data_IF_142626602373
#
_entry.id   IF_142626602373
#
_cell.length_a   1.000
_cell.length_b   1.000
_cell.length_c   1.000
_cell.angle_alpha   90.00
_cell.angle_beta   90.00
_cell.angle_gamma   90.00
#
_symmetry.space_group_name_H-M   'P 1'
#
loop_
_entity.id
_entity.type
_entity.pdbx_description
1 polymer ?
#
# COMPACT_ATOMS: atom_id res chain seq x y z
N UNK A 1 -85.79 -14.05 6.32
CA UNK A 1 -84.61 -13.81 5.09
C UNK A 1 -82.93 -13.11 5.85
N UNK A 2 -81.98 -14.07 5.33
CA UNK A 2 -80.95 -13.94 6.13
C UNK A 2 -80.07 -13.76 5.12
N UNK A 3 -79.39 -12.54 5.31
CA UNK A 3 -78.52 -11.70 3.87
C UNK A 3 -76.98 -12.47 4.87
N UNK A 4 -76.25 -13.32 4.38
CA UNK A 4 -74.67 -13.54 4.76
C UNK A 4 -73.67 -12.48 3.69
N UNK A 5 -73.17 -11.72 4.74
CA UNK A 5 -72.10 -10.82 4.14
C UNK A 5 -70.70 -11.48 3.77
N UNK A 6 -70.42 -11.83 3.03
CA UNK A 6 -69.00 -12.23 2.89
C UNK A 6 -67.75 -11.67 2.82
N UNK A 7 -67.49 -11.17 3.74
CA UNK A 7 -66.06 -10.36 3.74
C UNK A 7 -64.66 -11.32 2.98
N UNK A 8 -64.07 -10.82 1.94
CA UNK A 8 -63.05 -11.15 1.15
C UNK A 8 -61.93 -10.44 1.82
N UNK A 9 -61.03 -11.16 2.87
CA UNK A 9 -60.13 -11.04 3.40
C UNK A 9 -58.51 -11.02 2.12
N UNK A 10 -58.31 -9.63 1.29
CA UNK A 10 -57.72 -9.67 0.60
C UNK A 10 -56.22 -9.41 1.69
N UNK A 11 -55.19 -10.72 1.09
CA UNK A 11 -54.10 -10.79 2.09
C UNK A 11 -53.18 -10.56 1.17
N UNK A 12 -52.83 -9.10 1.24
CA UNK A 12 -51.42 -8.19 1.33
C UNK A 12 -50.12 -8.94 1.26
N UNK A 13 -49.42 -9.67 0.58
CA UNK A 13 -48.39 -10.16 0.41
C UNK A 13 -47.24 -9.28 0.60
N UNK A 14 -46.86 -8.52 1.73
CA UNK A 14 -45.67 -8.02 1.90
C UNK A 14 -44.27 -8.60 1.15
N UNK A 15 -44.23 -8.28 -0.43
CA UNK A 15 -42.77 -8.66 -1.02
C UNK A 15 -41.67 -8.37 0.11
N UNK A 16 -40.81 -8.89 1.19
CA UNK A 16 -39.46 -8.90 1.70
C UNK A 16 -38.40 -8.87 0.55
N UNK A 17 -38.42 -7.97 -0.18
CA UNK A 17 -37.09 -7.19 -0.63
C UNK A 17 -35.88 -7.84 0.72
N UNK A 18 -35.55 -8.99 0.60
CA UNK A 18 -33.69 -9.31 1.09
C UNK A 18 -33.21 -7.70 1.37
N UNK A 19 -32.85 -7.10 2.12
CA UNK A 19 -32.24 -5.75 2.05
C UNK A 19 -30.67 -6.19 2.22
N UNK A 20 -30.20 -6.49 1.07
CA UNK A 20 -28.93 -7.09 0.63
C UNK A 20 -27.63 -6.22 1.81
N UNK A 21 -27.10 -7.09 2.12
CA UNK A 21 -25.96 -6.33 3.40
C UNK A 21 -24.95 -5.90 2.56
N UNK A 22 -24.44 -4.60 3.41
CA UNK A 22 -23.52 -4.32 2.37
C UNK A 22 -22.19 -5.35 2.98
N UNK A 23 -21.54 -5.64 1.64
CA UNK A 23 -20.48 -6.62 1.88
C UNK A 23 -19.36 -5.96 2.09
N UNK A 24 -18.74 -6.11 3.18
CA UNK A 24 -17.11 -5.57 3.85
C UNK A 24 -16.36 -6.08 4.09
N UNK A 25 -15.48 -6.45 2.60
CA UNK A 25 -14.40 -7.32 3.12
C UNK A 25 -13.65 -6.66 3.46
N UNK A 26 -12.50 -7.39 4.40
CA UNK A 26 -11.38 -6.84 4.60
C UNK A 26 -9.92 -7.08 4.33
N UNK A 27 -9.87 -6.16 3.80
CA UNK A 27 -8.55 -6.38 2.83
C UNK A 27 -6.84 -5.98 3.26
N UNK A 28 -6.27 -6.62 2.94
CA UNK A 28 -5.09 -6.46 3.56
C UNK A 28 -4.15 -5.39 2.59
N UNK A 29 -3.75 -4.06 2.97
CA UNK A 29 -3.02 -3.93 1.85
C UNK A 29 -1.64 -3.12 2.07
N UNK A 30 -0.34 -2.97 1.02
CA UNK A 30 0.61 -2.77 2.00
C UNK A 30 0.48 -0.63 1.86
N UNK A 31 1.34 -0.24 3.47
CA UNK A 31 0.83 1.30 3.41
C UNK A 31 1.33 2.04 2.51
N UNK A 32 2.20 2.02 1.38
CA UNK A 32 2.51 2.77 0.30
C UNK A 32 1.44 3.33 -0.69
N UNK A 33 0.25 2.10 -0.77
CA UNK A 33 -1.14 2.32 -1.33
C UNK A 33 -2.34 3.13 -0.82
N UNK A 34 -1.72 3.78 0.74
CA UNK A 34 -2.83 4.10 1.50
C UNK A 34 -3.65 5.44 1.00
N UNK A 35 -2.80 6.19 0.24
CA UNK A 35 -3.19 7.64 -0.50
C UNK A 35 -4.17 7.35 -1.48
N UNK A 36 -3.74 6.18 -2.35
CA UNK A 36 -4.96 6.20 -3.40
C UNK A 36 -5.96 5.00 -2.86
N UNK A 37 -5.77 4.57 -1.77
CA UNK A 37 -6.82 3.54 -1.43
C UNK A 37 -7.96 4.68 -0.66
N UNK A 38 -7.57 5.56 0.14
CA UNK A 38 -8.59 6.78 0.38
C UNK A 38 -9.11 7.10 -0.55
N UNK A 39 -8.86 7.76 -1.33
CA UNK A 39 -9.62 7.96 -2.79
C UNK A 39 -10.17 7.15 -3.51
N UNK A 40 -9.90 5.80 -3.57
CA UNK A 40 -10.67 5.03 -4.20
C UNK A 40 -11.90 4.43 -3.40
N UNK A 41 -11.69 4.53 -2.09
CA UNK A 41 -12.93 4.08 -1.53
C UNK A 41 -14.20 3.96 -1.40
N UNK A 42 -14.68 5.60 -1.80
CA UNK A 42 -15.71 5.85 -1.98
C UNK A 42 -16.24 5.72 -3.69
N UNK A 43 -15.11 5.16 -4.49
CA UNK A 43 -15.33 5.06 -5.84
C UNK A 43 -15.79 3.72 -6.02
N UNK A 44 -15.39 3.08 -5.38
CA UNK A 44 -15.68 1.58 -5.28
C UNK A 44 -16.79 1.03 -4.80
N UNK A 45 -17.12 2.17 -3.83
CA UNK A 45 -18.51 2.12 -2.73
C UNK A 45 -19.70 2.45 -4.10
N UNK A 46 -19.60 3.77 -4.51
CA UNK A 46 -20.21 3.93 -5.67
C UNK A 46 -20.81 2.96 -6.73
N UNK A 47 -19.56 2.17 -7.28
CA UNK A 47 -20.15 1.47 -8.76
C UNK A 47 -19.89 -0.15 -8.10
N UNK A 48 -19.35 -0.89 -7.04
CA UNK A 48 -19.74 -1.82 -6.65
C UNK A 48 -20.64 -2.26 -5.69
N UNK A 49 -20.98 -1.28 -5.15
CA UNK A 49 -21.91 -1.42 -4.12
C UNK A 49 -20.86 -1.83 -2.66
N UNK A 50 -19.82 -2.45 -2.49
CA UNK A 50 -19.13 -2.70 -1.58
C UNK A 50 -18.41 -1.53 -0.92
N UNK A 51 -18.36 -2.34 -0.06
CA UNK A 51 -17.44 -0.73 1.72
C UNK A 51 -16.37 -1.64 2.05
N UNK A 52 -14.96 -1.92 0.97
CA UNK A 52 -13.68 -2.57 1.73
C UNK A 52 -13.48 -1.75 3.23
N UNK A 53 -12.99 -2.84 3.69
CA UNK A 53 -11.97 -2.18 4.97
C UNK A 53 -10.37 -2.50 4.99
N UNK A 54 -9.47 -1.69 4.85
CA UNK A 54 -8.31 -2.34 4.76
C UNK A 54 -7.53 -1.58 5.76
N UNK A 55 -6.70 -2.89 6.45
CA UNK A 55 -5.88 -3.29 7.11
C UNK A 55 -4.23 -2.75 6.61
N UNK A 56 -3.93 -1.85 7.02
CA UNK A 56 -2.60 -1.32 6.01
C UNK A 56 -1.18 -1.85 7.19
N UNK A 57 0.04 -2.60 6.61
CA UNK A 57 1.14 -3.17 6.78
C UNK A 57 1.97 -3.10 5.76
N UNK A 58 3.27 -3.44 6.60
CA UNK A 58 4.22 -4.09 5.78
C UNK A 58 3.68 -5.49 4.63
N UNK A 59 4.24 -5.70 3.48
CA UNK A 59 3.62 -6.33 2.93
C UNK A 59 4.18 -8.01 3.61
N UNK A 60 5.18 -7.76 3.72
CA UNK A 60 6.04 -9.25 4.50
C UNK A 60 5.26 -9.43 5.68
N UNK A 61 4.83 -8.29 6.54
CA UNK A 61 3.72 -8.61 7.69
C UNK A 61 2.45 -8.90 7.57
N UNK A 62 1.84 -8.43 6.49
CA UNK A 62 0.53 -8.96 5.94
C UNK A 62 1.23 -10.32 5.61
N UNK A 63 1.62 -11.08 4.71
CA UNK A 63 1.86 -12.11 4.27
C UNK A 63 2.13 -13.00 5.76
N UNK A 64 2.45 -12.76 6.26
CA UNK A 64 2.49 -14.09 7.52
C UNK A 64 1.82 -14.18 8.14
N UNK A 65 0.69 -12.99 8.23
CA UNK A 65 -0.61 -12.68 9.17
C UNK A 65 -1.63 -14.18 8.43
N UNK A 66 -1.59 -13.75 7.12
CA UNK A 66 -2.48 -14.88 6.18
C UNK A 66 -2.13 -15.58 6.07
N UNK A 67 -0.48 -16.16 6.19
CA UNK A 67 -0.15 -17.46 6.63
C UNK A 67 -0.82 -18.43 7.87
N UNK A 68 -0.95 -17.13 9.06
CA UNK A 68 -1.13 -17.77 10.39
C UNK A 68 -2.46 -17.74 10.64
N UNK A 69 -3.51 -17.66 9.29
CA UNK A 69 -4.60 -17.33 9.44
C UNK A 69 -6.06 -16.24 9.59
N UNK A 70 -4.87 -15.36 9.50
CA UNK A 70 -6.05 -13.70 9.76
C UNK A 70 -6.77 -13.80 8.57
N UNK A 71 -8.16 -13.11 9.18
CA UNK A 71 -9.18 -13.20 8.33
C UNK A 71 -9.29 -12.47 7.03
N UNK A 72 -8.30 -11.89 6.26
CA UNK A 72 -8.14 -11.17 5.12
C UNK A 72 -8.70 -11.88 4.02
N UNK A 73 -8.97 -11.61 3.44
CA UNK A 73 -10.00 -11.56 1.80
C UNK A 73 -8.94 -11.05 0.77
N UNK A 74 -8.46 -10.31 0.75
CA UNK A 74 -7.69 -10.09 -0.44
C UNK A 74 -6.27 -9.60 0.00
N UNK A 75 -5.29 -9.33 -0.46
CA UNK A 75 -3.90 -8.99 -0.09
C UNK A 75 -3.15 -8.02 -1.63
N UNK A 76 -3.31 -6.82 -1.49
CA UNK A 76 -2.41 -5.90 -2.16
C UNK A 76 -0.94 -5.59 -1.53
N UNK A 77 -0.36 -6.06 -2.36
CA UNK A 77 0.72 -6.02 -1.73
C UNK A 77 1.91 -5.50 -2.60
N UNK A 78 3.13 -4.94 -1.98
CA UNK A 78 4.05 -3.60 -2.93
C UNK A 78 5.24 -4.48 -3.37
N UNK A 79 5.28 -5.81 -3.35
CA UNK A 79 5.78 -6.89 -3.95
C UNK A 79 5.34 -7.98 -4.88
N UNK A 80 5.95 -8.95 -5.79
CA UNK A 80 5.56 -9.97 -5.95
C UNK A 80 5.64 -11.13 -5.35
N UNK A 81 7.07 -10.89 -4.52
CA UNK A 81 7.35 -12.29 -3.63
C UNK A 81 6.41 -12.26 -2.76
N UNK A 82 6.06 -11.36 -1.72
CA UNK A 82 5.08 -11.85 -0.48
C UNK A 82 4.12 -12.83 -0.79
N UNK A 83 3.23 -12.45 -2.65
CA UNK A 83 2.00 -13.15 -3.19
C UNK A 83 2.64 -14.56 -3.71
N UNK A 84 3.61 -14.27 -4.44
CA UNK A 84 4.32 -15.79 -4.89
C UNK A 84 4.49 -16.36 -3.64
N UNK A 85 4.96 -16.30 -2.56
CA UNK A 85 5.12 -17.23 -1.81
C UNK A 85 3.96 -17.93 -0.45
N UNK A 86 2.75 -16.77 -0.65
CA UNK A 86 1.75 -17.61 -0.13
C UNK A 86 0.73 -17.99 -1.53
N UNK A 87 0.87 -18.06 -2.36
CA UNK A 87 0.32 -18.90 -3.49
C UNK A 87 0.78 -20.21 -3.37
N UNK A 88 2.28 -20.42 -3.44
CA UNK A 88 2.99 -21.30 -3.41
C UNK A 88 2.75 -22.44 -2.27
N UNK A 89 2.71 -21.57 -0.89
CA UNK A 89 2.14 -22.29 0.16
C UNK A 89 0.29 -22.24 0.46
N UNK A 90 0.05 -22.34 -0.39
CA UNK A 90 -1.71 -22.66 -0.79
C UNK A 90 -2.67 -21.89 -0.10
N UNK A 91 -2.12 -20.68 0.40
CA UNK A 91 -3.36 -19.64 0.75
C UNK A 91 -3.95 -18.66 0.38
N UNK A 92 -3.41 -18.71 -0.86
CA UNK A 92 -4.28 -17.69 -1.95
C UNK A 92 -5.43 -19.16 -3.14
N UNK A 93 -6.10 -18.20 -3.71
CA UNK A 93 -6.54 -18.88 -4.68
C UNK A 93 -5.97 -19.24 -6.12
N UNK A 94 -4.93 -18.08 -6.51
CA UNK A 94 -4.04 -18.48 -7.85
C UNK A 94 -3.00 -17.42 -7.25
N UNK A 95 -1.74 -17.14 -8.06
CA UNK A 95 -0.86 -16.33 -8.01
C UNK A 95 -0.84 -14.92 -8.59
N UNK A 96 -2.70 -14.56 -8.40
CA UNK A 96 -2.47 -13.04 -8.49
C UNK A 96 -1.92 -12.32 -9.69
N UNK A 97 -2.19 -10.77 -9.95
CA UNK A 97 -2.16 -10.48 -11.10
C UNK A 97 -0.97 -9.05 -10.43
N UNK A 98 -0.12 -8.60 -11.24
CA UNK A 98 0.05 -7.34 -11.20
C UNK A 98 -0.16 -6.04 -11.52
N UNK A 99 -0.14 -5.43 -10.90
CA UNK A 99 -1.62 -4.75 -11.14
C UNK A 99 -0.73 -2.79 -11.14
N UNK A 100 0.32 -2.55 -10.61
CA UNK A 100 0.77 -1.36 -10.46
C UNK A 100 2.54 -1.42 -10.39
N UNK A 101 3.13 -0.45 -10.35
CA UNK A 101 4.62 -0.64 -10.03
C UNK A 101 4.63 0.65 -9.20
N UNK A 102 5.45 0.42 -8.16
CA UNK A 102 5.39 1.56 -6.86
C UNK A 102 7.12 2.41 -7.00
N UNK A 103 7.47 3.46 -6.97
CA UNK A 103 8.56 4.01 -7.20
C UNK A 103 9.27 4.50 -5.76
N UNK A 104 10.52 4.21 -5.43
CA UNK A 104 11.34 5.05 -4.53
C UNK A 104 11.79 6.27 -4.37
N UNK A 105 11.37 7.26 -3.60
CA UNK A 105 11.93 8.86 -3.41
C UNK A 105 12.65 8.87 -2.18
N UNK A 106 13.87 9.72 -2.85
CA UNK A 106 14.66 10.23 -1.79
C UNK A 106 14.34 11.80 -1.23
N UNK A 107 13.28 11.18 0.00
CA UNK A 107 13.55 12.33 0.48
C UNK A 107 14.23 13.24 1.53
N UNK A 108 13.88 14.81 1.72
CA UNK A 108 14.62 15.90 2.43
C UNK A 108 13.89 16.42 2.80
N UNK A 109 13.62 16.72 4.05
CA UNK A 109 13.20 17.23 5.71
C UNK A 109 13.40 18.82 4.99
N UNK A 110 12.47 20.14 5.33
CA UNK A 110 13.13 21.10 5.41
C UNK A 110 14.36 21.34 6.41
N UNK A 111 15.24 22.35 5.96
CA UNK A 111 16.55 22.32 6.80
C UNK A 111 17.59 21.20 7.19
N UNK A 112 17.29 20.44 5.91
CA UNK A 112 18.17 19.06 5.50
C UNK A 112 19.82 19.54 5.11
N UNK A 113 20.68 18.68 5.52
CA UNK A 113 21.88 19.19 4.51
C UNK A 113 22.20 19.09 3.85
N UNK A 114 21.12 18.18 3.09
CA UNK A 114 21.15 18.05 0.94
C UNK A 114 19.51 18.29 0.97
N UNK A 115 20.33 18.44 -0.88
CA UNK A 115 19.20 18.71 -1.58
C UNK A 115 19.07 17.21 -2.30
N UNK A 116 17.46 16.51 -2.33
CA UNK A 116 17.22 15.50 -3.14
C UNK A 116 17.68 15.72 -4.33
N UNK A 117 17.52 16.70 -5.04
CA UNK A 117 17.72 16.55 -6.59
C UNK A 117 18.95 16.29 -7.00
N UNK A 118 20.08 16.28 -5.78
CA UNK A 118 21.35 16.01 -6.43
C UNK A 118 21.47 14.16 -6.12
N UNK A 119 20.32 13.54 -5.58
CA UNK A 119 20.69 12.13 -5.53
C UNK A 119 21.19 11.18 -4.39
N UNK A 120 21.06 10.25 -4.37
CA UNK A 120 21.32 9.56 -3.25
C UNK A 120 23.39 10.14 -2.78
N UNK A 121 23.81 10.27 -3.75
CA UNK A 121 25.48 10.35 -3.96
C UNK A 121 25.93 11.65 -3.14
N UNK A 122 24.65 12.60 -3.16
CA UNK A 122 25.17 13.77 -2.14
C UNK A 122 25.36 13.16 -0.70
N UNK A 123 25.01 12.21 -0.36
CA UNK A 123 24.88 11.60 0.94
C UNK A 123 26.34 11.50 1.22
N UNK A 124 27.22 11.06 0.54
CA UNK A 124 28.40 10.83 0.79
C UNK A 124 29.27 11.32 1.65
N UNK A 125 29.28 12.59 1.51
CA UNK A 125 30.21 13.88 2.07
C UNK A 125 30.33 14.41 2.99
N UNK A 126 28.49 14.19 2.90
CA UNK A 126 27.68 14.42 4.33
C UNK A 126 27.95 13.51 5.51
N UNK A 127 27.71 12.15 4.83
CA UNK A 127 27.63 10.73 6.00
C UNK A 127 29.54 11.11 6.50
N UNK A 128 30.68 11.35 5.66
CA UNK A 128 31.77 11.45 5.97
C UNK A 128 31.92 12.49 6.93
N UNK A 129 31.19 13.64 6.76
CA UNK A 129 31.72 14.59 7.63
C UNK A 129 30.89 14.71 9.09
N UNK A 130 29.83 13.56 9.51
CA UNK A 130 29.07 13.27 10.41
C UNK A 130 27.80 14.07 10.88
N UNK A 131 26.97 14.89 9.47
CA UNK A 131 26.31 15.88 9.43
C UNK A 131 24.97 15.16 8.96
N UNK A 132 24.86 13.94 8.90
CA UNK A 132 23.89 13.18 9.25
C UNK A 132 23.52 12.66 10.49
N UNK A 133 22.65 12.62 11.05
CA UNK A 133 22.47 12.34 12.22
C UNK A 133 21.51 11.19 12.15
N UNK A 134 20.18 11.04 10.67
CA UNK A 134 19.29 10.41 11.60
C UNK A 134 18.96 10.44 9.55
N UNK A 135 18.63 8.86 9.28
CA UNK A 135 17.80 8.28 7.87
C UNK A 135 16.94 7.49 8.01
N UNK A 136 15.57 7.80 7.57
CA UNK A 136 14.77 7.11 7.64
C UNK A 136 14.49 6.13 6.12
N UNK A 137 14.07 4.64 6.59
CA UNK A 137 13.84 3.53 5.74
C UNK A 137 13.00 2.49 6.16
N UNK A 138 12.42 2.47 5.66
CA UNK A 138 11.59 1.00 6.48
C UNK A 138 12.14 -0.22 6.27
N UNK A 139 11.63 -1.22 7.45
CA UNK A 139 12.77 -1.99 7.68
C UNK A 139 12.75 -3.16 6.44
N UNK A 140 13.78 -3.40 6.16
CA UNK A 140 14.22 -4.55 5.14
C UNK A 140 13.62 -5.90 4.89
N UNK A 141 13.57 -6.29 6.22
CA UNK A 141 13.33 -7.33 6.38
C UNK A 141 11.40 -8.14 5.71
N UNK A 142 10.80 -6.88 6.27
CA UNK A 142 9.59 -6.89 6.32
C UNK A 142 8.80 -6.06 4.97
N UNK A 143 8.99 -5.05 4.63
CA UNK A 143 8.95 -4.29 3.58
C UNK A 143 9.24 -3.80 2.20
N UNK A 144 8.75 -4.02 1.58
CA UNK A 144 9.00 -4.13 -0.23
C UNK A 144 10.25 -2.60 -0.41
N UNK A 145 9.80 -1.27 0.21
CA UNK A 145 10.29 -0.12 -0.35
C UNK A 145 11.59 -0.44 0.66
N UNK A 146 11.98 -0.77 1.71
CA UNK A 146 12.88 -1.28 2.72
C UNK A 146 13.53 -1.96 2.09
N UNK A 147 13.48 -2.99 1.27
CA UNK A 147 14.58 -3.63 0.39
C UNK A 147 14.68 -3.11 -0.53
N UNK A 148 14.33 -2.50 -1.26
CA UNK A 148 14.56 -1.15 -2.75
C UNK A 148 15.78 -0.17 -1.89
N UNK A 149 15.44 -0.15 -0.38
CA UNK A 149 16.50 1.58 0.06
C UNK A 149 17.48 1.03 0.56
N UNK A 150 17.58 -0.51 0.79
CA UNK A 150 19.10 -1.31 1.07
C UNK A 150 19.77 -1.26 -0.10
N UNK A 151 19.07 -1.71 -1.33
CA UNK A 151 19.70 -2.32 -2.60
C UNK A 151 20.19 -0.95 -2.93
N UNK A 152 19.49 -0.21 -2.81
CA UNK A 152 19.87 1.41 -3.69
C UNK A 152 21.46 1.94 -3.14
N UNK A 153 21.34 1.69 -1.63
CA UNK A 153 22.43 2.32 -0.86
C UNK A 153 23.56 1.50 -0.98
N UNK A 154 23.66 0.29 -1.11
CA UNK A 154 24.38 -1.05 -1.22
C UNK A 154 24.90 -0.67 -2.55
N UNK A 155 23.82 -0.66 -3.76
CA UNK A 155 25.11 -0.37 -5.20
C UNK A 155 25.32 0.99 -5.05
N UNK A 156 25.59 1.67 -4.49
CA UNK A 156 26.34 2.94 -4.24
C UNK A 156 27.53 3.10 -3.38
N UNK A 157 27.32 1.66 -2.40
CA UNK A 157 28.62 2.03 -1.34
C UNK A 157 28.19 2.61 -0.58
N UNK A 158 27.32 3.05 -0.05
CA UNK A 158 26.99 4.11 0.92
C UNK A 158 26.14 3.36 2.29
N UNK A 159 25.64 1.88 2.17
CA UNK A 159 24.90 1.42 3.01
C UNK A 159 25.72 0.91 4.58
N UNK A 160 26.91 1.18 4.31
CA UNK A 160 27.55 0.75 5.73
C UNK A 160 28.21 2.00 6.17
N UNK A 161 28.15 2.87 6.08
CA UNK A 161 28.42 4.12 6.14
C UNK A 161 27.01 4.96 6.66
N UNK A 162 26.38 4.61 6.05
CA UNK A 162 24.30 5.49 6.52
C UNK A 162 23.61 4.50 7.56
N UNK A 163 24.33 2.82 7.65
CA UNK A 163 23.65 1.71 8.39
C UNK A 163 23.56 2.51 10.08
N UNK A 164 24.53 3.09 10.95
CA UNK A 164 24.47 3.34 12.21
C UNK A 164 23.62 4.52 12.76
N UNK A 165 22.78 5.49 11.28
CA UNK A 165 22.25 6.34 11.31
C UNK A 165 20.70 5.80 10.76
N UNK A 166 20.28 4.79 10.13
CA UNK A 166 19.22 4.65 9.83
C UNK A 166 18.32 4.34 11.25
N UNK A 167 17.05 5.00 11.17
CA UNK A 167 15.71 4.93 11.79
C UNK A 167 14.98 3.67 10.66
N UNK A 168 14.52 2.88 11.50
CA UNK A 168 13.83 1.73 10.39
C UNK A 168 12.12 1.82 11.35
N UNK A 169 11.58 2.19 10.10
CA UNK A 169 10.02 1.94 10.41
C UNK A 169 9.60 0.69 10.15
N UNK A 170 8.61 0.23 10.94
CA UNK A 170 7.86 -1.08 10.40
C UNK A 170 7.19 -1.52 9.23
N UNK A 171 7.25 -0.38 8.73
CA UNK A 171 6.43 -0.12 7.22
C UNK A 171 6.58 1.18 6.68
N UNK A 172 6.64 1.69 5.45
CA UNK A 172 7.18 2.48 4.71
C UNK A 172 6.33 4.10 5.14
N UNK A 173 4.64 3.66 5.53
CA UNK A 173 4.31 4.58 6.20
C UNK A 173 4.80 5.27 7.44
N UNK A 174 5.63 4.46 8.11
CA UNK A 174 6.43 4.81 9.40
C UNK A 174 7.60 5.59 8.70
N UNK A 175 8.30 4.87 7.95
CA UNK A 175 9.78 5.39 7.77
C UNK A 175 9.58 6.87 6.93
N UNK A 176 8.34 7.11 6.73
CA UNK A 176 7.82 8.31 5.97
C UNK A 176 7.70 9.41 6.91
N UNK A 177 7.16 8.80 8.44
CA UNK A 177 6.87 10.04 9.34
C UNK A 177 7.70 10.00 10.27
N UNK A 178 9.01 9.41 10.51
CA UNK A 178 10.30 9.68 10.97
C UNK A 178 11.18 9.87 9.81
N UNK A 179 11.07 10.35 8.21
CA UNK A 179 11.70 11.02 7.75
C UNK A 179 11.37 12.50 8.09
N UNK A 180 9.92 12.94 8.74
CA UNK A 180 9.61 14.30 8.34
C UNK A 180 9.96 14.64 10.16
N UNK A 181 10.59 13.76 11.05
CA UNK A 181 10.52 13.94 12.57
C UNK A 181 11.93 15.04 12.74
N UNK A 182 11.99 16.30 13.40
CA UNK A 182 13.04 16.93 13.76
C UNK A 182 14.37 15.99 14.52
N UNK A 183 15.18 16.02 13.87
CA UNK A 183 16.68 15.68 13.81
C UNK A 183 16.90 14.50 12.89
N UNK A 184 16.08 14.25 12.12
CA UNK A 184 16.10 13.05 11.23
C UNK A 184 16.27 14.37 9.84
N UNK A 185 17.41 13.99 8.93
CA UNK A 185 17.47 14.32 7.58
C UNK A 185 17.08 14.27 6.18
N UNK A 186 16.31 13.16 6.38
CA UNK A 186 15.10 12.97 5.65
C UNK A 186 15.31 11.13 5.51
N UNK A 187 15.00 10.73 4.07
CA UNK A 187 14.78 9.05 4.48
C UNK A 187 14.69 8.81 2.65
N UNK A 188 14.68 7.61 2.53
CA UNK A 188 13.66 6.95 1.32
C UNK A 188 12.47 6.02 1.60
N UNK A 189 11.47 6.71 1.04
CA UNK A 189 10.50 6.57 1.00
C UNK A 189 9.29 5.91 -0.35
N UNK A 190 8.16 6.07 0.00
CA UNK A 190 7.40 5.57 -1.75
C UNK A 190 7.01 6.89 -2.08
N UNK A 191 7.11 7.13 -3.50
CA UNK A 191 6.74 8.41 -4.75
C UNK A 191 5.04 8.50 -3.71
N UNK A 192 4.13 7.38 -3.45
CA UNK A 192 2.64 8.22 -3.31
C UNK A 192 2.85 8.52 -2.03
N UNK A 193 3.74 8.45 -0.76
CA UNK A 193 3.82 9.21 -0.01
C UNK A 193 4.12 10.54 0.20
N UNK A 194 5.66 10.30 -0.67
CA UNK A 194 5.78 12.01 -1.01
C UNK A 194 5.44 12.65 -2.00
N UNK A 195 4.64 12.29 -2.28
CA UNK A 195 3.57 12.74 -3.33
C UNK A 195 2.10 13.48 -2.24
N UNK A 196 1.92 13.04 -0.61
CA UNK A 196 1.30 13.13 0.06
C UNK A 196 0.96 14.86 0.35
N UNK A 197 0.40 15.29 0.75
CA UNK A 197 0.24 17.16 1.42
C UNK A 197 0.73 16.86 2.64
N UNK A 198 1.11 16.28 3.38
CA UNK A 198 2.03 16.56 4.62
C UNK A 198 3.58 16.26 4.59
N UNK A 199 3.75 15.65 3.46
CA UNK A 199 5.17 15.50 3.09
C UNK A 199 5.78 16.54 2.30
N UNK A 200 4.59 17.00 1.28
CA UNK A 200 5.14 18.02 0.57
C UNK A 200 5.11 19.58 1.34
N UNK A 201 4.20 19.54 2.33
CA UNK A 201 4.50 20.69 3.12
C UNK A 201 5.74 20.76 4.11
N UNK A 202 6.09 19.50 4.31
CA UNK A 202 7.65 19.45 5.17
C UNK A 202 8.94 18.86 4.75
N UNK A 203 8.98 18.77 3.29
CA UNK A 203 10.26 18.82 2.76
C UNK A 203 10.44 18.67 1.17
N UNK A 204 11.07 18.50 0.70
CA UNK A 204 10.78 18.17 -0.85
C UNK A 204 11.50 16.55 -1.09
N UNK A 205 11.59 15.92 -2.39
CA UNK A 205 11.93 14.97 -3.33
C UNK A 205 12.12 14.93 -4.33
N UNK A 206 12.93 13.72 -4.40
CA UNK A 206 13.37 12.89 -6.24
C UNK A 206 13.36 12.14 -6.33
N UNK A 207 13.13 11.18 -7.48
CA UNK A 207 12.85 9.74 -7.61
C UNK A 207 14.33 9.29 -7.45
N UNK A 208 14.53 7.97 -6.76
CA UNK A 208 16.11 7.00 -7.32
C UNK A 208 15.80 6.53 -8.22
N UNK A 209 16.63 6.06 -8.84
CA UNK A 209 17.05 5.95 -10.49
C UNK A 209 16.29 4.51 -10.18
N UNK A 210 15.85 3.56 -11.45
CA UNK A 210 15.12 2.64 -11.05
C UNK A 210 16.29 1.29 -11.41
N UNK A 211 17.48 2.11 -12.01
CA UNK A 211 18.84 1.12 -11.73
C UNK A 211 19.59 0.77 -10.93
N UNK A 212 18.80 1.62 -9.88
CA UNK A 212 19.65 0.89 -8.09
C UNK A 212 19.16 0.19 -7.78
N UNK A 213 17.85 -0.32 -8.25
CA UNK A 213 16.94 -1.56 -6.89
C UNK A 213 16.40 -2.27 -7.79
N UNK A 214 15.49 -3.41 -7.37
CA UNK A 214 14.63 -4.54 -8.00
C UNK A 214 13.71 -3.82 -8.18
N UNK A 215 13.03 -3.80 -9.46
CA UNK A 215 11.39 -2.82 -9.29
C UNK A 215 10.32 -3.04 -8.80
N UNK A 216 9.69 -2.13 -8.16
CA UNK A 216 9.01 -2.65 -7.24
C UNK A 216 7.36 -3.02 -7.75
N UNK A 217 7.12 -4.25 -7.85
CA UNK A 217 5.90 -4.52 -8.72
C UNK A 217 5.24 -5.26 -7.73
N UNK A 218 3.92 -4.29 -7.66
CA UNK A 218 2.78 -4.38 -6.76
C UNK A 218 1.94 -5.64 -7.51
N UNK A 219 1.74 -6.23 -6.37
CA UNK A 219 0.70 -7.55 -7.25
C UNK A 219 -0.45 -7.76 -6.28
N UNK A 220 -1.46 -8.17 -6.45
CA UNK A 220 -3.07 -8.37 -5.61
C UNK A 220 -3.19 -9.91 -6.00
N UNK A 221 -3.59 -10.54 -5.18
CA UNK A 221 -4.48 -11.66 -4.62
C UNK A 221 -5.53 -12.00 -3.43
N UNK A 222 -6.51 -12.31 -4.23
CA UNK A 222 -7.55 -12.94 -3.38
C UNK A 222 -7.42 -14.64 -2.61
N UNK A 223 -7.38 -14.29 -1.00
CA UNK A 223 -7.11 -15.19 -0.12
C UNK A 223 -8.19 -16.69 -0.64
N UNK A 224 -7.41 -17.95 0.69
CA UNK A 224 -8.69 -18.82 0.13
C UNK A 224 -9.75 -18.77 1.17
N UNK A 225 -9.89 -17.83 1.79
CA UNK A 225 -11.20 -17.37 2.60
C UNK A 225 -11.72 -15.90 1.75
N UNK A 226 -11.17 -15.12 0.49
CA UNK A 226 -12.24 -14.13 -0.36
C UNK A 226 -13.67 -14.53 -0.67
N UNK A 227 -14.58 -13.97 -0.06
CA UNK A 227 -15.64 -14.33 -1.10
C UNK A 227 -15.98 -13.60 -2.26
N UNK A 228 -17.12 -13.17 -2.96
CA UNK A 228 -17.58 -12.99 -4.08
C UNK A 228 -17.29 -11.18 -3.67
N UNK A 229 -17.48 -10.87 -2.68
CA UNK A 229 -17.06 -9.19 -2.85
C UNK A 229 -15.48 -9.12 -2.78
N UNK A 230 -14.90 -9.98 -2.63
CA UNK A 230 -12.83 -9.89 -2.56
C UNK A 230 -12.69 -10.39 -4.35
N UNK A 231 -13.76 -11.22 -5.03
CA UNK A 231 -13.48 -11.30 -6.50
C UNK A 231 -13.52 -10.36 -7.00
N UNK A 232 -15.45 -9.53 -6.61
CA UNK A 232 -15.36 -8.60 -7.68
C UNK A 232 -14.53 -7.23 -7.36
N UNK A 233 -14.15 -7.04 -5.92
CA UNK A 233 -12.85 -6.17 -6.07
C UNK A 233 -11.95 -6.08 -6.54
N UNK A 234 -11.32 -7.36 -6.94
CA UNK A 234 -9.69 -7.74 -7.75
C UNK A 234 -9.93 -7.22 -9.07
N UNK A 235 -11.38 -7.90 -9.41
CA UNK A 235 -11.40 -7.11 -11.15
C UNK A 235 -11.53 -5.93 -10.67
N UNK A 236 -11.98 -4.67 -10.20
CA UNK A 236 -12.08 -3.28 -9.70
C UNK A 236 -10.59 -3.09 -9.64
N UNK A 237 -9.92 -3.07 -8.88
CA UNK A 237 -8.53 -2.96 -8.97
C UNK A 237 -7.90 -3.43 -10.26
N UNK A 238 -7.73 -4.13 -11.00
CA UNK A 238 -7.21 -4.27 -12.08
C UNK A 238 -7.91 -3.48 -13.50
N UNK A 239 -9.41 -2.81 -13.28
CA UNK A 239 -9.70 -1.83 -14.17
C UNK A 239 -8.97 -0.62 -14.28
N UNK A 240 -9.21 0.07 -16.09
CA UNK A 240 -8.60 1.30 -16.29
C UNK A 240 -8.97 2.55 -15.42
N UNK A 241 -10.03 2.31 -14.42
CA UNK A 241 -10.49 3.54 -13.05
C UNK A 241 -9.61 3.48 -12.17
N UNK A 242 -9.18 1.89 -11.65
CA UNK A 242 -8.45 2.13 -10.53
C UNK A 242 -6.58 1.93 -10.94
N UNK A 243 -6.62 1.93 -12.37
CA UNK A 243 -5.34 2.54 -12.85
C UNK A 243 -4.93 4.34 -12.83
N UNK A 244 -5.81 4.73 -13.18
CA UNK A 244 -5.72 6.07 -13.42
C UNK A 244 -5.65 6.72 -11.66
N UNK A 245 -6.58 6.10 -10.89
CA UNK A 245 -6.07 6.66 -9.43
C UNK A 245 -5.07 6.23 -8.88
N UNK A 246 -4.23 4.93 -9.21
CA UNK A 246 -3.25 4.79 -8.45
C UNK A 246 -2.18 5.85 -9.98
N UNK A 247 -2.01 5.92 -11.02
CA UNK A 247 -1.20 6.78 -11.20
C UNK A 247 -1.47 8.59 -10.85
N UNK A 248 -2.48 8.70 -10.87
CA UNK A 248 -2.56 10.01 -9.53
C UNK A 248 -1.68 10.38 -8.38
N UNK A 249 -1.51 9.28 -7.70
CA UNK A 249 -1.13 8.73 -6.53
C UNK A 249 0.97 8.46 -6.54
N UNK A 250 1.15 8.37 -8.26
CA UNK A 250 2.10 8.15 -8.36
C UNK A 250 2.90 6.91 -8.87
N UNK A 251 1.71 5.86 -8.71
CA UNK A 251 2.17 4.36 -9.27
C UNK A 251 1.64 4.44 -10.39
N UNK A 252 2.93 4.02 -10.73
CA UNK A 252 2.97 3.51 -12.61
C UNK A 252 2.08 2.13 -13.05
N UNK A 253 1.82 2.17 -14.34
CA UNK A 253 1.35 0.75 -14.85
C UNK A 253 2.22 -0.33 -14.88
N UNK A 254 1.79 -1.51 -15.12
CA UNK A 254 2.89 -2.56 -14.61
C UNK A 254 4.03 -2.51 -15.71
#
# INVERSE_FOLDING_TARGET
MHRRYLLSAGLLALMHTPSRATERPLIAAATSLQPALEEAGPLIATQTGIMPRFAYGASGNLARQIAQGAPFELLLAADEASILTLAKAGHLRDEGHVYARGRLALFARHGAPFDPAAGLEALRPLLAAGRIARFAIANPETAPYGRAAEEALRRLGLWDAIRPRLVFGENIAQAAQFAMTEGAAGGLIALSLANSSPLRARGRFSLVPEALHEPLRHRLAVTKRGGEGALRLQAWFLSPIAAQVFARHGLEAP
#
